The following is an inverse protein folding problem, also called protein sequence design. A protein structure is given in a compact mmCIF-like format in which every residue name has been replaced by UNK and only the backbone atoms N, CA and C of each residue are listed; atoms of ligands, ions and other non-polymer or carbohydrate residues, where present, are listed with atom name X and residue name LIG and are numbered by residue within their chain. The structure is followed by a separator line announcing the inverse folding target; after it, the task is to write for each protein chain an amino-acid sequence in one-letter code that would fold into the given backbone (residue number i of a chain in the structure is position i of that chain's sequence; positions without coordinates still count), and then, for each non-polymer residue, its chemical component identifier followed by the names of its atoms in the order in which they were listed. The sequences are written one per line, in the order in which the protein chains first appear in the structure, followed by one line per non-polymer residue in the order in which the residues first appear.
data_IF_002966467370
#
_entry.id   IF_002966467370
#
_cell.length_a   1.000
_cell.length_b   1.000
_cell.length_c   1.000
_cell.angle_alpha   90.00
_cell.angle_beta   90.00
_cell.angle_gamma   90.00
#
_symmetry.space_group_name_H-M   'P 1'
#
loop_
_entity.id
_entity.type
_entity.pdbx_description
1 polymer ?
#
# COMPACT_ATOMS: atom_id res chain seq x y z
N UNK A 1 31.91 12.67 9.98
CA UNK A 1 30.72 11.98 10.91
C UNK A 1 30.63 11.36 11.89
N UNK A 2 31.80 10.82 11.64
CA UNK A 2 32.32 9.56 12.98
C UNK A 2 32.00 10.35 14.85
N UNK A 3 31.77 11.43 15.09
CA UNK A 3 31.72 11.74 16.08
C UNK A 3 30.58 12.11 17.29
N UNK A 4 29.22 11.41 17.06
CA UNK A 4 28.07 12.22 16.62
C UNK A 4 27.34 10.64 17.66
N UNK A 5 27.64 10.31 18.83
CA UNK A 5 27.62 8.52 19.69
C UNK A 5 26.25 8.64 19.62
N UNK A 6 25.85 8.57 18.10
CA UNK A 6 24.12 8.26 18.61
C UNK A 6 23.03 9.16 17.51
N UNK A 7 22.03 8.78 16.77
CA UNK A 7 20.77 9.20 15.95
C UNK A 7 20.10 10.35 16.29
N UNK A 8 20.43 10.80 17.66
CA UNK A 8 18.96 11.56 18.20
C UNK A 8 18.75 12.79 17.67
N UNK A 9 19.33 13.09 16.68
CA UNK A 9 19.20 14.35 16.11
C UNK A 9 19.09 14.20 14.75
N UNK A 10 19.21 13.19 14.12
CA UNK A 10 19.35 12.42 12.58
C UNK A 10 17.97 12.64 12.20
N UNK A 11 17.90 13.69 10.88
CA UNK A 11 16.81 14.16 10.01
C UNK A 11 17.15 13.52 8.46
N UNK A 12 16.14 12.29 8.66
CA UNK A 12 16.07 11.52 7.19
C UNK A 12 14.47 11.16 7.75
N UNK A 13 14.52 9.88 6.51
CA UNK A 13 13.31 9.18 6.09
C UNK A 13 12.56 8.25 7.54
N UNK A 14 11.84 8.43 8.22
CA UNK A 14 12.22 7.42 9.75
C UNK A 14 11.96 6.03 9.10
N UNK A 15 11.74 5.33 8.07
CA UNK A 15 11.85 4.15 7.39
C UNK A 15 13.87 3.81 7.19
N UNK A 16 14.23 4.76 7.56
CA UNK A 16 15.56 4.96 7.37
C UNK A 16 16.04 3.84 8.19
N UNK A 17 17.41 3.04 7.83
CA UNK A 17 17.87 1.52 8.89
C UNK A 17 18.54 2.30 10.24
N UNK A 18 18.62 3.80 10.18
CA UNK A 18 19.39 4.55 11.47
C UNK A 18 18.24 5.19 12.29
N UNK A 19 17.14 5.24 11.76
CA UNK A 19 16.48 5.66 12.57
C UNK A 19 14.96 4.51 13.14
N UNK A 20 15.13 3.54 12.30
CA UNK A 20 14.20 2.54 12.49
C UNK A 20 12.67 2.66 12.82
N UNK A 21 12.04 3.50 12.52
CA UNK A 21 10.83 3.83 12.81
C UNK A 21 9.71 3.79 11.51
N UNK A 22 9.98 2.80 10.50
CA UNK A 22 8.90 2.27 9.37
C UNK A 22 7.52 2.86 9.43
N UNK A 23 7.19 3.45 8.20
CA UNK A 23 5.55 4.01 8.28
C UNK A 23 4.64 2.86 8.63
N UNK A 24 5.22 1.89 7.71
CA UNK A 24 4.52 0.31 7.70
C UNK A 24 4.26 0.09 9.49
N UNK A 25 4.73 0.67 10.23
CA UNK A 25 4.45 0.17 11.54
C UNK A 25 2.69 0.26 12.04
N UNK A 26 2.50 1.55 11.49
CA UNK A 26 0.98 2.48 11.60
C UNK A 26 0.23 2.40 10.68
N UNK A 27 0.93 2.43 8.85
CA UNK A 27 -0.21 2.26 7.71
C UNK A 27 -0.19 0.76 7.41
N UNK A 28 0.44 -0.47 7.81
CA UNK A 28 0.69 -1.30 6.74
C UNK A 28 1.66 -1.36 5.92
N UNK A 29 1.58 -0.31 5.60
CA UNK A 29 3.09 -0.02 3.80
C UNK A 29 3.53 1.54 3.88
N UNK A 30 4.72 1.47 3.52
CA UNK A 30 5.50 2.58 3.21
C UNK A 30 6.22 2.77 1.73
N UNK A 31 6.62 3.59 1.54
CA UNK A 31 7.37 4.24 0.18
C UNK A 31 8.57 3.52 0.36
N UNK A 32 9.32 2.53 0.88
CA UNK A 32 10.45 1.71 0.79
C UNK A 32 10.16 0.61 0.14
N UNK A 33 8.78 0.43 0.26
CA UNK A 33 8.42 -0.86 -0.72
C UNK A 33 7.09 -1.01 -1.75
N UNK A 34 7.30 0.81 -1.68
CA UNK A 34 6.23 2.11 -3.16
C UNK A 34 7.31 1.97 -4.00
N UNK A 35 6.69 3.34 -4.17
CA UNK A 35 7.74 4.19 -5.60
C UNK A 35 6.69 4.85 -6.23
N UNK A 36 6.57 5.14 -7.46
CA UNK A 36 5.97 5.50 -8.16
C UNK A 36 5.08 4.57 -9.32
N UNK A 37 4.47 5.16 -10.06
CA UNK A 37 2.93 4.90 -10.79
C UNK A 37 2.48 5.86 -11.35
N UNK A 38 3.11 5.76 -13.08
CA UNK A 38 2.71 7.38 -13.85
C UNK A 38 3.49 8.47 -13.31
N UNK A 39 4.50 8.06 -12.87
CA UNK A 39 5.47 9.34 -12.60
C UNK A 39 6.01 9.08 -12.44
N UNK A 40 7.87 10.12 -12.62
CA UNK A 40 8.98 10.18 -12.18
C UNK A 40 9.55 8.94 -13.79
N UNK A 41 8.87 9.13 -15.11
CA UNK A 41 9.07 7.57 -16.03
C UNK A 41 8.91 6.44 -15.21
N UNK A 42 8.34 5.97 -14.63
CA UNK A 42 7.99 4.85 -14.11
C UNK A 42 6.68 4.32 -14.25
N UNK A 43 6.47 3.21 -15.07
CA UNK A 43 5.20 2.85 -15.38
C UNK A 43 4.42 3.98 -16.07
N UNK A 44 4.71 4.72 -16.95
CA UNK A 44 4.16 5.68 -17.44
C UNK A 44 2.31 5.51 -18.41
N UNK A 45 3.01 4.14 -19.03
CA UNK A 45 2.01 3.68 -19.61
C UNK A 45 1.22 2.15 -19.22
N UNK A 46 1.23 2.54 -17.67
CA UNK A 46 0.32 1.30 -16.79
C UNK A 46 -0.63 2.21 -16.32
N UNK A 47 -1.62 0.78 -16.01
CA UNK A 47 -3.31 1.19 -16.42
C UNK A 47 -3.40 1.83 -14.96
N UNK A 48 -2.33 2.35 -14.14
CA UNK A 48 -3.40 3.18 -13.06
C UNK A 48 -4.48 2.48 -11.83
N UNK A 49 -4.66 1.35 -12.05
CA UNK A 49 -5.52 0.15 -11.51
C UNK A 49 -4.96 -1.05 -10.49
N UNK A 50 -5.16 -0.77 -9.64
CA UNK A 50 -5.48 -1.96 -8.17
C UNK A 50 -5.97 -3.37 -9.39
N UNK A 51 -4.92 -4.98 -9.35
CA UNK A 51 -4.78 -5.71 -9.68
C UNK A 51 -5.89 -6.60 -8.21
N UNK A 52 -7.16 -7.48 -8.19
CA UNK A 52 -7.53 -7.84 -6.65
C UNK A 52 -6.88 -9.39 -6.59
N UNK A 53 -6.13 -9.42 -5.48
CA UNK A 53 -6.28 -10.43 -4.95
C UNK A 53 -7.11 -11.53 -4.15
N UNK A 54 -7.70 -10.77 -2.89
CA UNK A 54 -8.72 -11.70 -2.24
C UNK A 54 -10.01 -11.23 -2.70
N UNK A 55 -11.01 -11.11 -3.53
CA UNK A 55 -12.23 -10.89 -3.46
C UNK A 55 -13.33 -11.08 -2.70
N UNK A 56 -13.37 -12.27 -2.15
CA UNK A 56 -14.22 -12.60 -1.22
C UNK A 56 -14.01 -12.19 0.37
N UNK A 57 -13.00 -10.77 0.55
CA UNK A 57 -12.55 -10.30 1.90
C UNK A 57 -13.98 -8.90 1.80
N UNK A 58 -14.65 -8.44 2.73
CA UNK A 58 -15.86 -7.58 3.17
C UNK A 58 -15.87 -6.30 2.14
N UNK A 59 -13.88 -6.08 2.31
CA UNK A 59 -13.36 -4.68 1.70
C UNK A 59 -14.19 -4.73 0.02
N UNK A 60 -14.55 -5.82 -0.45
CA UNK A 60 -14.99 -5.59 -1.99
C UNK A 60 -16.38 -6.22 -1.84
N UNK A 61 -17.07 -6.50 -1.07
CA UNK A 61 -18.54 -6.58 -1.00
C UNK A 61 -19.51 -6.13 -2.03
N UNK A 62 -20.36 -6.30 -2.41
CA UNK A 62 -21.34 -5.76 -3.29
C UNK A 62 -20.29 -4.82 -4.80
N UNK A 63 -18.93 -5.12 -5.13
CA UNK A 63 -18.21 -4.62 -6.24
C UNK A 63 -18.19 -5.77 -7.25
N UNK A 64 -18.55 -7.23 -7.02
CA UNK A 64 -18.61 -7.42 -8.31
C UNK A 64 -16.82 -8.31 -8.31
N UNK A 65 -16.48 -7.16 -8.19
CA UNK A 65 -15.04 -8.14 -8.11
C UNK A 65 -14.45 -9.07 -8.32
N UNK A 66 -13.40 -10.04 -9.26
CA UNK A 66 -13.18 -10.89 -8.94
C UNK A 66 -11.68 -11.09 -8.97
N UNK A 67 -10.93 -12.24 -8.48
CA UNK A 67 -9.54 -12.40 -8.35
C UNK A 67 -8.86 -12.01 -10.07
N UNK A 68 -8.21 -11.32 -9.71
CA UNK A 68 -7.07 -11.06 -10.93
C UNK A 68 -7.72 -9.59 -11.88
N UNK A 69 -9.14 -9.28 -11.59
CA UNK A 69 -10.20 -8.19 -11.91
C UNK A 69 -8.84 -7.05 -11.71
N UNK A 70 -8.66 -5.70 -12.72
CA UNK A 70 -8.21 -4.68 -12.25
C UNK A 70 -9.35 -3.63 -12.26
N UNK A 71 -9.09 -2.53 -11.46
CA UNK A 71 -10.36 -1.48 -11.11
C UNK A 71 -9.60 -0.30 -10.69
N UNK A 72 -10.43 0.55 -10.83
CA UNK A 72 -9.49 2.20 -10.75
C UNK A 72 -8.76 2.82 -12.27
N UNK A 73 -8.97 1.71 -13.21
CA UNK A 73 -8.10 2.58 -14.20
C UNK A 73 -8.41 3.72 -14.99
N UNK A 74 -9.71 3.77 -15.32
CA UNK A 74 -10.29 4.72 -15.78
C UNK A 74 -10.21 6.31 -15.49
N UNK A 75 -9.64 6.14 -14.14
CA UNK A 75 -9.40 7.78 -13.23
C UNK A 75 -8.11 7.38 -12.53
N UNK A 76 -7.32 7.09 -13.02
CA UNK A 76 -5.89 6.73 -12.69
C UNK A 76 -6.07 6.25 -10.79
N UNK A 77 -6.43 5.32 -9.96
CA UNK A 77 -6.68 5.86 -9.07
C UNK A 77 -5.50 5.22 -8.40
N UNK A 78 -4.29 4.62 -9.01
CA UNK A 78 -3.16 4.50 -8.21
C UNK A 78 -1.83 5.39 -9.31
N UNK A 79 -1.34 5.67 -8.21
CA UNK A 79 -0.16 6.94 -8.90
C UNK A 79 -0.27 8.59 -7.81
N UNK A 80 0.06 9.52 -7.81
CA UNK A 80 1.18 9.85 -8.17
C UNK A 80 2.60 8.95 -7.57
N UNK A 81 2.24 8.58 -6.24
CA UNK A 81 3.30 8.37 -5.06
C UNK A 81 2.68 6.88 -4.72
N UNK A 82 2.77 5.96 -4.25
CA UNK A 82 2.91 4.27 -4.00
C UNK A 82 3.38 4.28 -2.57
N UNK A 83 2.25 3.31 -1.94
CA UNK A 83 3.01 3.02 -0.47
C UNK A 83 2.79 1.48 -0.70
N UNK A 84 3.99 0.48 0.07
CA UNK A 84 3.95 -0.82 -0.54
C UNK A 84 4.30 -1.86 0.74
N UNK A 85 4.37 -3.04 0.79
CA UNK A 85 5.54 -4.00 1.86
C UNK A 85 5.82 -4.84 1.13
N UNK A 86 6.97 -5.01 1.90
CA UNK A 86 7.64 -5.79 1.63
C UNK A 86 6.67 -7.29 1.38
N UNK A 87 6.88 -8.21 0.14
CA UNK A 87 5.63 -9.26 -0.36
C UNK A 87 6.92 -10.82 -0.66
N UNK A 88 5.95 -11.67 -0.28
CA UNK A 88 6.68 -13.36 -1.28
C UNK A 88 5.35 -13.42 -1.76
N UNK A 89 5.22 -14.21 -2.68
CA UNK A 89 3.99 -14.65 -3.65
C UNK A 89 4.16 -16.33 -3.40
N UNK A 90 2.85 -16.99 -2.77
CA UNK A 90 2.56 -17.88 -2.33
C UNK A 90 1.48 -18.43 -3.21
N UNK A 91 1.12 -19.57 -3.92
CA UNK A 91 0.12 -20.25 -4.99
C UNK A 91 -0.66 -18.79 -5.24
N UNK A 92 0.06 -18.08 -6.32
CA UNK A 92 -0.55 -16.94 -6.77
C UNK A 92 -0.99 -15.88 -6.40
N UNK A 93 -0.67 -15.52 -4.74
CA UNK A 93 -1.10 -14.64 -3.66
C UNK A 93 0.39 -14.02 -3.25
N UNK A 94 -0.20 -12.47 -2.98
CA UNK A 94 1.04 -11.84 -2.37
C UNK A 94 1.01 -11.86 -0.97
N UNK A 95 1.84 -12.10 -0.09
CA UNK A 95 1.64 -11.88 1.44
C UNK A 95 2.83 -11.57 1.61
N UNK A 96 2.69 -10.67 3.15
CA UNK A 96 3.94 -9.70 3.78
C UNK A 96 4.48 -10.62 4.55
N UNK A 97 6.03 -9.96 3.90
CA UNK A 97 7.18 -10.72 4.90
C UNK A 97 7.23 -10.69 6.33
N UNK A 98 6.93 -9.02 6.65
CA UNK A 98 7.00 -8.17 7.63
C UNK A 98 8.28 -8.07 8.59
N UNK A 99 9.09 -7.82 7.87
CA UNK A 99 10.53 -7.39 8.03
C UNK A 99 10.54 -5.98 7.70
N UNK A 100 10.01 -5.55 7.16
CA UNK A 100 10.01 -4.01 6.90
C UNK A 100 8.70 -3.37 8.20
N UNK A 101 8.52 -3.87 8.79
CA UNK A 101 7.58 -3.62 10.01
C UNK A 101 5.71 -3.83 9.54
N UNK A 102 5.80 -3.93 8.49
CA UNK A 102 4.55 -4.49 8.28
C UNK A 102 3.49 -5.16 9.27
N UNK A 103 2.95 -4.96 9.76
CA UNK A 103 1.88 -6.11 10.67
C UNK A 103 1.78 -7.23 10.81
N UNK A 104 2.06 -8.15 11.48
CA UNK A 104 1.64 -9.49 11.48
C UNK A 104 0.36 -10.01 10.89
N UNK A 105 -0.47 -9.42 11.24
CA UNK A 105 -2.20 -9.49 10.91
C UNK A 105 -2.41 -8.90 9.47
N UNK A 106 -1.47 -8.15 8.96
CA UNK A 106 -1.54 -7.66 7.46
C UNK A 106 -2.09 -8.37 6.28
N UNK A 107 -2.97 -7.62 5.79
CA UNK A 107 -3.90 -8.54 4.40
C UNK A 107 -3.75 -8.01 3.00
N UNK A 108 -3.11 -8.22 2.20
CA UNK A 108 -3.08 -7.60 1.16
C UNK A 108 -4.09 -8.19 0.25
N UNK A 109 -4.74 -6.93 -0.33
CA UNK A 109 -5.91 -7.45 -1.12
C UNK A 109 -6.32 -7.09 -2.96
N UNK A 110 -5.68 -6.02 -2.49
CA UNK A 110 -5.35 -5.82 -4.10
C UNK A 110 -3.61 -4.80 -4.56
N UNK A 111 -2.76 -5.12 -5.59
CA UNK A 111 -1.80 -4.61 -5.42
C UNK A 111 -1.38 -3.57 -7.08
N UNK A 112 -1.08 -2.85 -7.24
CA UNK A 112 -0.32 -2.74 -8.47
C UNK A 112 1.37 -2.32 -8.62
N UNK A 113 1.91 -2.22 -9.29
CA UNK A 113 3.54 -2.59 -9.38
C UNK A 113 3.91 -0.71 -9.29
N UNK A 114 4.90 -0.76 -8.63
CA UNK A 114 5.29 0.72 -8.24
C UNK A 114 6.79 0.73 -8.26
N UNK A 115 7.61 1.48 -8.58
CA UNK A 115 8.84 1.54 -8.19
C UNK A 115 9.60 2.78 -8.28
N UNK A 116 10.57 2.86 -7.32
CA UNK A 116 11.47 4.93 -7.42
C UNK A 116 12.54 5.13 -8.40
N UNK A 117 11.94 6.32 -8.71
CA UNK A 117 12.59 6.51 -9.87
C UNK A 117 14.17 6.65 -9.65
N UNK A 118 15.04 6.06 -11.14
CA UNK A 118 16.69 5.96 -10.82
C UNK A 118 17.29 6.56 -10.37
N UNK A 119 16.90 8.23 -9.82
CA UNK A 119 17.52 8.75 -9.02
C UNK A 119 17.34 9.33 -7.57
N UNK A 120 16.25 8.68 -7.20
CA UNK A 120 16.13 8.62 -6.29
C UNK A 120 16.75 7.41 -4.85
N UNK A 121 16.76 6.11 -5.89
CA UNK A 121 17.83 4.97 -5.17
C UNK A 121 19.01 5.09 -4.85
N UNK A 122 19.32 6.40 -5.17
CA UNK A 122 20.62 6.69 -4.38
C UNK A 122 20.43 7.73 -3.14
N UNK A 123 19.64 7.82 -2.77
CA UNK A 123 19.39 8.67 -1.49
C UNK A 123 19.37 7.41 -0.39
N UNK A 124 19.10 6.28 -0.51
CA UNK A 124 19.54 4.95 0.56
C UNK A 124 19.95 4.44 0.25
N UNK A 125 21.45 4.18 0.89
CA UNK A 125 22.46 2.99 0.47
C UNK A 125 22.25 1.66 0.30
N UNK A 126 21.05 1.83 0.80
CA UNK A 126 20.81 -0.16 1.31
C UNK A 126 19.76 -0.07 0.59
N UNK A 127 19.39 0.59 -0.90
CA UNK A 127 18.22 0.00 -1.50
C UNK A 127 18.34 -0.53 -2.69
N UNK A 128 17.72 -1.61 -3.34
CA UNK A 128 18.32 -2.20 -4.24
C UNK A 128 17.71 -1.36 -5.51
N UNK A 129 18.68 -1.01 -6.66
CA UNK A 129 18.47 0.50 -7.45
C UNK A 129 17.32 -0.44 -8.54
N UNK A 130 17.12 -1.52 -8.77
CA UNK A 130 16.58 -2.26 -9.79
C UNK A 130 15.24 -3.25 -9.34
N UNK A 131 14.54 -2.85 -7.54
CA UNK A 131 13.67 -3.48 -7.39
C UNK A 131 12.47 -2.67 -7.80
N UNK A 132 11.35 -3.81 -8.07
CA UNK A 132 9.75 -3.23 -8.46
C UNK A 132 8.72 -3.63 -7.17
N UNK A 133 8.40 -2.89 -6.30
CA UNK A 133 7.84 -2.49 -4.94
C UNK A 133 6.13 -2.73 -5.89
N UNK A 134 4.99 -2.34 -5.10
CA UNK A 134 3.81 -2.12 -5.34
C UNK A 134 3.15 -1.19 -4.93
N UNK A 135 2.25 0.36 -5.44
CA UNK A 135 0.96 0.27 -4.16
C UNK A 135 0.32 -0.86 -3.84
N UNK A 136 -0.29 -1.02 -2.43
CA UNK A 136 -0.54 -2.14 -1.92
C UNK A 136 -1.97 -1.23 -0.88
N UNK A 137 -3.32 -1.88 -1.53
CA UNK A 137 -4.25 -1.67 -1.03
C UNK A 137 -4.44 -3.55 0.32
N UNK A 138 -4.45 -3.02 1.40
CA UNK A 138 -4.43 -3.46 2.50
C UNK A 138 -4.85 -3.52 3.68
N UNK A 139 -5.47 -4.31 4.81
CA UNK A 139 -5.97 -3.99 5.82
C UNK A 139 -5.14 -5.13 6.87
N UNK A 140 -5.62 -4.18 8.06
CA UNK A 140 -4.89 -4.96 9.65
C UNK A 140 -5.64 -4.81 11.20
N UNK A 141 -5.52 -5.38 11.71
CA UNK A 141 -6.13 -4.80 13.17
C UNK A 141 -5.25 -5.38 14.10
N UNK A 142 -5.16 -3.79 15.11
CA UNK A 142 -4.17 -4.18 16.52
C UNK A 142 -5.23 -2.97 17.32
N UNK A 143 -6.06 -3.33 18.13
CA UNK A 143 -6.73 -2.60 18.64
C UNK A 143 -7.65 -1.71 18.08
N UNK A 144 -7.66 -0.99 17.07
CA UNK A 144 -8.33 -0.79 15.97
C UNK A 144 -8.30 -1.34 14.55
N UNK A 145 -8.99 -0.89 13.41
CA UNK A 145 -8.76 -1.59 12.04
C UNK A 145 -8.09 -0.45 11.58
N UNK A 146 -6.93 -0.53 10.67
CA UNK A 146 -6.34 0.36 9.59
C UNK A 146 -7.08 -0.61 8.18
N UNK A 147 -7.42 0.23 6.86
CA UNK A 147 -7.52 0.48 5.76
C UNK A 147 -6.66 0.91 5.20
N UNK A 148 -5.43 1.00 4.44
CA UNK A 148 -4.56 1.57 3.88
C UNK A 148 -4.83 1.24 2.32
N UNK A 149 -4.77 2.27 0.98
CA UNK A 149 -4.90 2.05 -0.19
C UNK A 149 -3.30 2.00 -1.01
N UNK A 150 -2.46 2.77 -0.10
CA UNK A 150 -1.43 2.78 -0.91
C UNK A 150 -0.55 3.77 -2.19
N UNK A 151 -2.17 4.66 -2.22
CA UNK A 151 -1.83 5.65 -3.42
C UNK A 151 -2.40 6.79 -2.74
N UNK A 152 -1.53 7.79 -4.06
CA UNK A 152 -2.31 9.07 -3.50
C UNK A 152 -3.29 9.28 -4.05
N UNK A 153 -3.93 8.90 -5.30
CA UNK A 153 -4.64 9.08 -6.47
C UNK A 153 -5.97 8.53 -6.21
N UNK A 154 -6.01 7.48 -4.94
CA UNK A 154 -7.54 7.19 -4.72
C UNK A 154 -8.38 8.04 -4.68
N UNK A 155 -8.54 8.89 -4.11
CA UNK A 155 -9.66 10.50 -4.36
C UNK A 155 -10.02 10.93 -5.96
N UNK A 156 -9.64 10.36 -6.98
CA UNK A 156 -9.40 10.65 -8.61
C UNK A 156 -11.17 9.59 -8.85
N UNK A 157 -10.94 8.91 -8.36
CA UNK A 157 -11.61 7.64 -8.44
C UNK A 157 -12.86 8.22 -7.94
N UNK A 158 -13.04 8.75 -6.56
CA UNK A 158 -14.17 9.41 -5.77
C UNK A 158 -14.89 10.32 -6.25
N UNK A 159 -13.59 10.97 -7.00
CA UNK A 159 -14.27 12.14 -7.91
C UNK A 159 -14.93 11.55 -9.31
N UNK A 160 -14.53 10.73 -9.74
CA UNK A 160 -14.84 9.92 -11.18
C UNK A 160 -16.27 9.67 -10.97
N UNK A 161 -16.61 9.07 -9.86
CA UNK A 161 -17.48 8.13 -9.60
C UNK A 161 -17.20 6.42 -10.32
N UNK A 162 -16.04 6.24 -9.75
CA UNK A 162 -15.59 4.98 -10.26
C UNK A 162 -16.85 3.83 -9.06
N UNK A 163 -17.55 2.90 -9.71
CA UNK A 163 -18.10 1.83 -8.96
C UNK A 163 -16.99 1.64 -7.85
N UNK A 164 -16.44 1.23 -8.48
CA UNK A 164 -15.54 -0.16 -7.22
C UNK A 164 -14.95 0.91 -5.65
N UNK A 165 -14.42 1.92 -6.62
CA UNK A 165 -13.55 2.45 -5.47
C UNK A 165 -14.78 3.14 -4.80
N UNK A 166 -15.88 4.15 -5.25
CA UNK A 166 -16.82 4.63 -4.53
C UNK A 166 -17.59 3.31 -3.04
N UNK A 167 -17.55 2.09 -3.88
CA UNK A 167 -18.23 1.41 -3.13
C UNK A 167 -17.10 0.57 -2.08
N UNK A 168 -16.03 0.66 -2.17
CA UNK A 168 -14.83 0.29 -1.21
C UNK A 168 -14.71 1.37 -0.26
N UNK A 169 -14.98 2.39 -0.60
CA UNK A 169 -14.97 3.44 0.28
C UNK A 169 -15.76 3.35 1.27
N UNK A 170 -17.11 3.36 0.65
CA UNK A 170 -18.37 3.73 1.48
C UNK A 170 -18.47 2.10 2.10
N UNK A 171 -17.98 0.90 1.98
CA UNK A 171 -18.35 -0.09 2.94
C UNK A 171 -17.14 0.24 3.93
N UNK A 172 -15.77 0.38 4.11
CA UNK A 172 -15.05 0.81 5.09
C UNK A 172 -15.79 1.65 6.12
N UNK A 173 -16.48 2.56 5.48
CA UNK A 173 -16.59 3.78 6.59
C UNK A 173 -18.24 3.36 7.17
N UNK A 174 -19.41 2.73 6.43
CA UNK A 174 -20.02 1.35 6.93
C UNK A 174 -19.74 1.15 8.36
N UNK A 175 -18.50 -0.10 7.70
CA UNK A 175 -18.01 -1.24 8.59
C UNK A 175 -17.09 -0.06 10.16
N UNK A 176 -16.65 0.67 9.99
CA UNK A 176 -15.98 1.62 10.91
C UNK A 176 -16.63 2.46 11.49
N UNK A 177 -17.45 3.03 11.22
CA UNK A 177 -18.71 3.81 11.51
C UNK A 177 -19.80 3.39 12.62
N UNK A 178 -19.77 1.99 12.38
CA UNK A 178 -20.89 1.22 13.18
C UNK A 178 -20.56 1.24 14.78
N UNK A 179 -21.06 1.12 15.38
CA UNK A 179 -21.07 1.20 17.15
C UNK A 179 -21.15 -0.17 17.45
N UNK A 180 -20.88 -1.30 16.73
CA UNK A 180 -20.44 -2.71 17.02
C UNK A 180 -19.23 -2.90 17.14
N UNK A 181 -18.53 -3.81 17.96
CA UNK A 181 -17.47 -3.99 18.11
C UNK A 181 -17.38 -5.55 16.81
N UNK A 182 -15.48 -5.26 15.96
CA UNK A 182 -15.79 -5.90 14.90
C UNK A 182 -15.63 -7.70 15.65
N UNK A 183 -16.79 -8.28 15.24
CA UNK A 183 -17.08 -9.95 15.78
C UNK A 183 -15.89 -10.55 14.49
N UNK A 184 -15.12 -10.98 15.04
CA UNK A 184 -14.22 -11.96 14.15
C UNK A 184 -15.33 -12.67 13.51
N UNK A 185 -15.08 -12.40 12.03
CA UNK A 185 -14.91 -13.70 10.92
C UNK A 185 -13.88 -13.69 10.15
N UNK A 186 -13.20 -14.72 10.53
CA UNK A 186 -12.29 -14.93 9.61
C UNK A 186 -12.64 -15.26 8.30
#
# INVERSE_FOLDING_TARGET
YGQRGGYATLSTLWSHYLVDRPENQLTGVGFLWGGYHRSHGQFMDGPGAYQVHRPDHWLFEGTDLKRDAQFGGKDTVVGYECDGCEMTWQDGLPFPTHKDGTPEGFTILATCPARWAPGDCYWYDRFPTDRTGAAVLGIYTRGGTVVTAGSTDWAHGLRGNDPAVVRITRNVLDRLSADQPLKGRQ
#
